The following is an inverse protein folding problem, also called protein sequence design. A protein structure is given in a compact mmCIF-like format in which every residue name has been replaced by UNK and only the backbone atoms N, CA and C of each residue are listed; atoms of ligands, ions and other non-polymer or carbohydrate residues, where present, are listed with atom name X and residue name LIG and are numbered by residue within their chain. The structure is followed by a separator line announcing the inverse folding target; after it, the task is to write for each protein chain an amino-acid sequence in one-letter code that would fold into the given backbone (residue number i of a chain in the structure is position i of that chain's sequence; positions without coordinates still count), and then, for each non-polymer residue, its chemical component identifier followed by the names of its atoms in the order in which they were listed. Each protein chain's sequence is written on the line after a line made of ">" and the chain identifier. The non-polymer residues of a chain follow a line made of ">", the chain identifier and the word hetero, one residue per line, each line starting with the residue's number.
data_IF_331008352059
#
_entry.id   IF_331008352059
#
_cell.length_a   1.000
_cell.length_b   1.000
_cell.length_c   1.000
_cell.angle_alpha   90.00
_cell.angle_beta   90.00
_cell.angle_gamma   90.00
#
_symmetry.space_group_name_H-M   'P 1'
#
loop_
_entity.id
_entity.type
_entity.pdbx_description
1 polymer ?
#
# COMPACT_ATOMS: atom_id res chain seq x y z
N UNK A 1 16.34 -7.53 39.89
CA UNK A 1 14.84 -8.39 38.88
C UNK A 1 13.75 -8.13 40.01
N UNK A 2 12.78 -7.16 39.27
CA UNK A 2 11.56 -6.65 40.54
C UNK A 2 10.74 -8.28 40.04
N UNK A 3 10.31 -8.88 40.79
CA UNK A 3 9.23 -9.72 40.46
C UNK A 3 7.87 -9.51 39.91
N UNK A 4 7.34 -8.16 40.56
CA UNK A 4 6.05 -7.89 39.36
C UNK A 4 6.20 -7.56 37.98
N UNK A 5 7.37 -7.86 37.01
CA UNK A 5 7.99 -7.59 35.85
C UNK A 5 7.47 -9.19 35.36
N UNK A 6 7.74 -10.20 35.95
CA UNK A 6 7.52 -11.36 35.34
C UNK A 6 6.32 -11.87 35.35
N UNK A 7 5.46 -11.61 35.88
CA UNK A 7 3.96 -11.74 35.90
C UNK A 7 3.23 -10.40 34.57
N UNK A 8 3.82 -9.28 34.18
CA UNK A 8 3.59 -8.65 32.75
C UNK A 8 4.18 -9.21 31.46
N UNK A 9 5.35 -10.34 31.93
CA UNK A 9 5.80 -11.01 30.49
C UNK A 9 4.54 -12.06 30.44
N UNK A 10 3.91 -12.72 31.59
CA UNK A 10 3.38 -13.99 31.17
C UNK A 10 1.96 -13.44 30.88
N UNK A 11 1.09 -12.27 30.54
CA UNK A 11 0.23 -12.01 30.26
C UNK A 11 0.13 -12.07 28.49
N UNK A 12 -0.39 -12.40 27.62
CA UNK A 12 -0.55 -12.26 26.17
C UNK A 12 -0.72 -11.20 25.55
N UNK A 13 0.01 -10.20 25.52
CA UNK A 13 -0.14 -8.89 25.26
C UNK A 13 -1.11 -9.39 23.93
N UNK A 14 -2.26 -8.50 23.81
CA UNK A 14 -2.99 -8.43 22.69
C UNK A 14 -2.07 -7.89 21.08
N UNK A 15 -2.12 -8.33 20.18
CA UNK A 15 -1.56 -8.07 18.96
C UNK A 15 -1.96 -6.35 18.56
N UNK A 16 -0.79 -5.38 18.62
CA UNK A 16 -1.11 -4.39 18.23
C UNK A 16 -1.02 -4.02 16.84
N UNK A 17 -1.99 -4.67 16.18
CA UNK A 17 -1.89 -4.62 14.80
C UNK A 17 -1.86 -2.93 14.16
N UNK A 18 -1.42 -2.30 13.39
CA UNK A 18 -1.22 -1.24 12.99
C UNK A 18 -2.63 -0.83 12.16
N UNK A 19 -3.58 -0.40 12.76
CA UNK A 19 -4.79 -0.13 12.24
C UNK A 19 -4.22 1.21 10.83
N UNK A 20 -4.46 0.95 10.16
CA UNK A 20 -4.33 2.25 8.97
C UNK A 20 -5.75 2.91 8.24
N UNK A 21 -5.71 4.30 8.84
CA UNK A 21 -7.08 5.09 8.45
C UNK A 21 -7.42 4.73 6.94
N UNK A 22 -8.39 4.53 6.64
CA UNK A 22 -8.79 4.65 4.80
C UNK A 22 -10.05 5.31 4.66
N UNK A 23 -10.26 5.66 3.43
CA UNK A 23 -11.30 6.21 3.01
C UNK A 23 -12.81 5.66 3.46
N UNK A 24 -14.12 6.32 3.88
CA UNK A 24 -14.78 5.41 3.83
C UNK A 24 -15.75 5.27 2.44
N UNK A 25 -16.34 4.16 1.83
CA UNK A 25 -16.89 3.47 0.66
C UNK A 25 -17.94 4.60 0.17
N UNK A 26 -18.07 5.65 0.75
CA UNK A 26 -19.11 6.80 -0.23
C UNK A 26 -17.77 8.19 -0.18
N UNK A 27 -16.46 7.80 -0.25
CA UNK A 27 -15.80 9.09 -0.24
C UNK A 27 -15.67 9.41 -1.52
N UNK A 28 -15.72 11.06 -2.14
CA UNK A 28 -15.71 11.27 -3.37
C UNK A 28 -14.35 12.62 -3.46
N UNK A 29 -13.83 12.18 -4.62
CA UNK A 29 -12.95 13.19 -5.00
C UNK A 29 -13.03 14.15 -5.08
N UNK A 30 -12.14 15.80 -5.33
CA UNK A 30 -12.42 16.83 -5.76
C UNK A 30 -13.36 17.21 -6.70
N UNK A 31 -13.27 16.16 -7.99
CA UNK A 31 -14.25 16.25 -8.94
C UNK A 31 -15.86 15.79 -8.21
N UNK A 32 -15.85 15.07 -7.13
CA UNK A 32 -17.26 14.60 -7.00
C UNK A 32 -17.56 13.19 -7.52
N UNK A 33 -16.67 12.69 -8.35
CA UNK A 33 -16.40 11.31 -8.88
C UNK A 33 -16.11 10.18 -7.42
N UNK A 34 -16.66 8.96 -7.35
CA UNK A 34 -16.25 8.25 -6.20
C UNK A 34 -14.50 7.67 -6.18
N UNK A 35 -14.11 8.28 -4.97
CA UNK A 35 -12.49 7.98 -4.60
C UNK A 35 -12.15 6.60 -4.51
N UNK A 36 -11.26 6.45 -5.53
CA UNK A 36 -10.90 5.22 -6.32
C UNK A 36 -9.49 4.66 -5.13
N UNK A 37 -8.87 5.51 -4.66
CA UNK A 37 -7.79 5.29 -3.79
C UNK A 37 -8.07 5.04 -2.33
N UNK A 38 -8.99 4.12 -1.91
CA UNK A 38 -9.27 4.19 -0.54
C UNK A 38 -8.32 4.12 0.64
N UNK A 39 -7.10 3.08 0.16
CA UNK A 39 -6.71 2.17 0.64
C UNK A 39 -5.02 3.20 1.17
N UNK A 40 -4.66 3.46 -0.38
CA UNK A 40 -3.37 4.34 -0.76
C UNK A 40 -3.72 5.92 -0.68
N UNK A 41 -4.59 6.37 -0.39
CA UNK A 41 -4.64 7.68 0.19
C UNK A 41 -3.90 7.92 1.92
N UNK A 42 -4.04 6.82 2.57
CA UNK A 42 -3.14 7.12 3.87
C UNK A 42 -1.86 7.37 3.71
N UNK A 43 -1.22 7.01 2.41
CA UNK A 43 -0.19 7.51 2.29
C UNK A 43 0.47 8.66 1.08
N UNK A 44 -0.48 8.77 0.12
CA UNK A 44 -0.62 9.74 -0.82
C UNK A 44 -1.36 11.19 0.18
N UNK A 45 -1.76 11.38 0.87
CA UNK A 45 -2.85 12.47 1.71
C UNK A 45 -2.14 13.61 2.27
N UNK A 46 -1.92 14.61 1.47
CA UNK A 46 -1.52 15.49 2.92
C UNK A 46 0.14 15.72 2.84
N UNK A 47 0.06 16.02 4.39
CA UNK A 47 1.94 16.09 4.46
C UNK A 47 2.01 15.56 5.77
N UNK A 48 1.50 13.82 6.18
CA UNK A 48 1.48 12.65 7.02
C UNK A 48 2.79 12.10 6.93
N UNK A 49 2.91 11.44 5.11
CA UNK A 49 4.14 10.47 4.92
C UNK A 49 5.42 11.17 3.74
N UNK A 50 5.48 12.17 3.96
CA UNK A 50 6.69 13.14 3.42
C UNK A 50 7.56 12.51 2.62
N UNK A 51 7.68 11.40 3.59
CA UNK A 51 9.44 10.49 2.71
C UNK A 51 8.75 9.15 1.99
N UNK A 52 7.25 8.66 2.20
CA UNK A 52 7.04 7.77 1.19
C UNK A 52 6.59 8.46 -0.38
N UNK A 53 5.98 9.42 -0.17
CA UNK A 53 5.05 10.59 -1.45
C UNK A 53 6.96 11.23 -2.01
N UNK A 54 7.89 11.03 -1.21
CA UNK A 54 9.39 11.32 -2.38
C UNK A 54 9.66 10.07 -2.64
N UNK A 55 9.45 8.79 -2.45
CA UNK A 55 9.51 7.76 -2.87
C UNK A 55 8.82 7.51 -3.83
N UNK A 56 8.03 7.48 -4.07
CA UNK A 56 6.95 7.37 -5.24
C UNK A 56 7.24 8.31 -6.22
N UNK A 57 7.72 9.83 -6.03
CA UNK A 57 8.10 10.22 -6.77
C UNK A 57 9.69 9.60 -7.67
N UNK A 58 10.39 9.40 -6.96
CA UNK A 58 11.20 8.51 -7.41
C UNK A 58 11.28 7.44 -8.31
N UNK A 59 10.44 6.36 -7.55
CA UNK A 59 9.67 4.78 -8.80
C UNK A 59 9.04 5.44 -10.14
N UNK A 60 9.33 6.84 -10.39
CA UNK A 60 8.50 7.80 -11.63
C UNK A 60 6.90 7.85 -11.61
N UNK A 61 6.65 8.01 -10.67
CA UNK A 61 4.99 8.48 -10.32
C UNK A 61 4.92 10.09 -11.43
N UNK A 62 4.09 10.29 -11.90
CA UNK A 62 4.81 11.83 -12.65
C UNK A 62 4.07 12.95 -12.19
N UNK A 63 3.31 12.75 -11.37
CA UNK A 63 2.47 14.23 -10.48
C UNK A 63 2.15 13.90 -9.46
N UNK A 64 1.72 14.57 -7.88
CA UNK A 64 1.27 14.91 -7.17
C UNK A 64 -0.06 14.65 -7.57
N UNK A 65 -0.59 14.85 -8.27
CA UNK A 65 -2.10 15.16 -8.26
C UNK A 65 -2.65 13.96 -8.69
N UNK A 66 -1.66 13.15 -9.94
CA UNK A 66 -1.88 11.55 -10.14
C UNK A 66 -1.74 10.61 -9.00
N UNK A 67 -0.76 10.87 -8.18
CA UNK A 67 -1.07 10.58 -6.34
C UNK A 67 -1.80 10.27 -5.58
N UNK A 68 -2.62 11.46 -5.86
CA UNK A 68 -3.55 11.43 -4.91
C UNK A 68 -4.70 11.14 -5.66
N UNK A 69 -5.04 10.55 -7.05
CA UNK A 69 -6.28 10.84 -7.56
C UNK A 69 -6.53 9.42 -8.03
N UNK A 70 -4.94 8.96 -8.29
CA UNK A 70 -4.90 7.49 -9.14
C UNK A 70 -4.97 6.31 -8.08
N UNK A 71 -5.92 5.01 -8.24
CA UNK A 71 -5.45 4.03 -7.04
C UNK A 71 -3.95 3.56 -7.27
N UNK A 72 -3.30 3.43 -6.56
CA UNK A 72 -2.10 2.36 -6.47
C UNK A 72 -2.00 0.72 -6.16
N UNK A 73 -2.08 0.28 -7.57
CA UNK A 73 -2.47 -1.43 -7.59
C UNK A 73 -1.23 -2.12 -7.42
N UNK A 74 -0.75 -3.01 -5.94
CA UNK A 74 0.38 -3.64 -6.50
C UNK A 74 -0.11 -5.52 -7.08
N UNK A 75 0.84 -5.15 -8.18
CA UNK A 75 1.07 -6.48 -8.86
C UNK A 75 2.30 -7.28 -8.44
N UNK A 76 1.63 -8.45 -7.31
CA UNK A 76 2.55 -9.38 -6.96
C UNK A 76 2.63 -10.41 -7.91
N UNK A 77 3.84 -10.35 -8.93
CA UNK A 77 4.15 -11.81 -9.22
C UNK A 77 4.68 -13.07 -8.81
N UNK A 78 5.04 -13.53 -8.05
CA UNK A 78 5.22 -15.23 -7.93
C UNK A 78 6.02 -15.71 -9.46
N UNK A 79 7.39 -15.05 -9.54
CA UNK A 79 8.47 -15.38 -10.13
C UNK A 79 9.43 -15.82 -9.92
N UNK A 80 9.99 -17.01 -10.32
CA UNK A 80 11.13 -17.85 -9.95
C UNK A 80 11.66 -18.67 -11.08
N UNK A 81 13.25 -18.67 -11.50
CA UNK A 81 13.57 -19.43 -12.27
C UNK A 81 13.46 -20.85 -12.06
N UNK A 82 13.46 -21.10 -11.38
CA UNK A 82 13.56 -22.85 -11.19
C UNK A 82 12.15 -23.88 -11.12
N UNK A 83 11.13 -22.99 -11.53
CA UNK A 83 9.74 -23.41 -11.86
C UNK A 83 8.77 -23.42 -13.06
N UNK A 84 9.17 -24.41 -14.17
CA UNK A 84 8.72 -24.26 -15.39
C UNK A 84 7.15 -23.51 -15.71
N UNK A 85 6.30 -24.19 -14.65
CA UNK A 85 5.21 -23.17 -15.21
C UNK A 85 5.09 -21.73 -14.43
N UNK A 86 5.78 -21.17 -14.06
CA UNK A 86 6.04 -19.52 -13.66
C UNK A 86 6.79 -18.59 -14.35
N UNK A 87 7.44 -19.42 -15.63
CA UNK A 87 8.34 -18.38 -16.66
C UNK A 87 7.17 -17.70 -17.42
N UNK A 88 6.02 -17.66 -17.68
CA UNK A 88 5.35 -17.32 -18.06
C UNK A 88 4.91 -15.54 -17.57
N UNK A 89 4.94 -15.80 -15.69
CA UNK A 89 4.32 -14.68 -15.40
C UNK A 89 4.80 -13.43 -16.16
N UNK A 90 6.10 -13.36 -16.12
CA UNK A 90 6.76 -12.21 -16.56
C UNK A 90 6.33 -11.43 -17.65
N UNK A 91 5.82 -12.29 -18.65
CA UNK A 91 4.66 -11.43 -20.04
C UNK A 91 3.53 -10.60 -19.54
N UNK A 92 2.82 -12.15 -18.62
CA UNK A 92 1.64 -11.23 -18.18
C UNK A 92 1.75 -10.17 -17.23
N UNK A 93 3.30 -10.32 -16.75
CA UNK A 93 2.68 -9.14 -15.88
C UNK A 93 3.01 -7.75 -16.58
N UNK A 94 4.57 -7.60 -17.95
CA UNK A 94 4.12 -6.46 -18.70
C UNK A 94 3.02 -6.30 -19.20
N UNK A 95 2.36 -6.96 -19.41
CA UNK A 95 0.61 -6.73 -20.12
C UNK A 95 0.11 -5.66 -19.20
N UNK A 96 -0.32 -6.04 -18.35
CA UNK A 96 -0.97 -5.40 -17.20
C UNK A 96 -0.55 -4.51 -16.79
N UNK A 97 0.69 -4.17 -17.10
CA UNK A 97 1.43 -2.76 -16.79
C UNK A 97 1.01 -1.77 -17.81
N UNK A 98 0.78 -2.28 -19.24
CA UNK A 98 0.58 -1.17 -20.60
C UNK A 98 -1.34 -1.02 -20.61
N UNK A 99 -1.89 -1.59 -20.10
CA UNK A 99 -3.31 -1.54 -20.47
C UNK A 99 -4.18 -0.63 -19.21
N UNK A 100 -2.93 0.39 -18.83
CA UNK A 100 -3.69 1.02 -17.86
C UNK A 100 -2.98 2.81 -18.44
#
# INVERSE_FOLDING_TARGET
>A
MDPKNLQKQREPEEPRFLSFPHLPDDAKNENGQPALNKYSSTLTTGHNFPGAQAMLYAAGVPSREAMKTQPHVGIASVWWEGNPCKLVLTLAHKNVLATN
#
